data_IF_155970248243
#
_entry.id   IF_155970248243
#
_cell.length_a   1.000
_cell.length_b   1.000
_cell.length_c   1.000
_cell.angle_alpha   90.00
_cell.angle_beta   90.00
_cell.angle_gamma   90.00
#
_symmetry.space_group_name_H-M   'P 1'
#
loop_
_entity.id
_entity.type
_entity.pdbx_description
1 polymer ?
#
# COMPACT_ATOMS: atom_id res chain seq x y z
N UNK A 1 -15.27 0.64 -8.78
CA UNK A 1 -14.80 -0.08 -7.75
C UNK A 1 -13.42 -0.85 -8.63
N UNK A 2 -11.74 -0.34 -7.91
CA UNK A 2 -10.78 -0.91 -8.56
C UNK A 2 -10.85 -1.69 -7.04
N UNK A 3 -10.58 -3.47 -7.88
CA UNK A 3 -10.00 -4.52 -7.10
C UNK A 3 -8.20 -4.09 -6.71
N UNK A 4 -7.62 -4.07 -5.64
CA UNK A 4 -6.75 -4.16 -5.08
C UNK A 4 -5.44 -5.09 -4.91
N UNK A 5 -6.60 -6.54 -5.09
CA UNK A 5 -6.21 -7.66 -4.89
C UNK A 5 -5.99 -8.81 -5.95
N UNK A 6 -6.09 -8.19 -7.66
CA UNK A 6 -6.21 -9.03 -8.47
C UNK A 6 -3.88 -9.23 -8.88
N UNK A 7 -4.06 -10.94 -8.71
CA UNK A 7 -2.56 -11.24 -9.27
C UNK A 7 -2.65 -10.85 -10.56
N UNK A 8 -1.37 -10.04 -10.64
CA UNK A 8 -1.18 -9.49 -12.31
C UNK A 8 0.57 -10.31 -12.86
N UNK A 9 0.28 -11.38 -13.20
CA UNK A 9 2.02 -11.71 -13.75
C UNK A 9 2.34 -10.89 -14.81
N UNK A 10 3.26 -9.54 -14.44
CA UNK A 10 4.30 -9.18 -14.86
C UNK A 10 5.00 -8.99 -14.67
N UNK A 11 6.21 -9.64 -14.63
CA UNK A 11 8.14 -8.97 -14.41
C UNK A 11 7.67 -8.45 -13.14
N UNK A 12 9.14 -9.01 -12.06
CA UNK A 12 9.16 -9.42 -10.73
C UNK A 12 7.55 -10.05 -9.86
N UNK A 13 7.47 -11.24 -9.33
CA UNK A 13 6.89 -11.47 -8.58
C UNK A 13 6.55 -10.15 -7.12
N UNK A 14 6.13 -9.35 -6.92
CA UNK A 14 6.21 -8.80 -5.73
C UNK A 14 5.12 -9.89 -5.02
N UNK A 15 5.85 -10.24 -3.55
CA UNK A 15 5.51 -11.17 -2.81
C UNK A 15 4.18 -10.56 -2.20
N UNK A 16 3.32 -11.07 -2.21
CA UNK A 16 2.19 -10.41 -1.43
C UNK A 16 1.52 -11.78 -1.55
N UNK A 17 2.25 -11.82 0.25
CA UNK A 17 1.44 -13.30 1.23
C UNK A 17 0.33 -12.96 1.52
N UNK A 18 -0.98 -11.95 1.49
CA UNK A 18 -2.11 -11.98 1.59
C UNK A 18 -3.40 -12.04 0.44
N UNK A 19 -4.14 -12.94 0.90
CA UNK A 19 -5.69 -12.43 -0.07
C UNK A 19 -7.20 -11.96 0.45
N UNK A 20 -7.47 -12.08 -0.15
CA UNK A 20 -8.48 -11.03 0.25
C UNK A 20 -9.30 -9.78 -0.81
N UNK A 21 -10.33 -9.31 -0.19
CA UNK A 21 -10.45 -8.18 -0.51
C UNK A 21 -11.20 -6.64 0.39
N UNK A 22 -11.14 -5.70 0.18
CA UNK A 22 -11.07 -4.49 0.90
C UNK A 22 -11.43 -2.89 0.11
N UNK A 23 -11.89 -2.20 0.58
CA UNK A 23 -12.01 -0.89 -0.09
C UNK A 23 -10.58 0.25 0.82
N UNK A 24 -9.57 0.58 0.00
CA UNK A 24 -8.62 1.73 0.46
C UNK A 24 -8.95 3.08 0.14
N UNK A 25 -8.27 3.86 0.28
CA UNK A 25 -8.29 5.54 0.18
C UNK A 25 -6.63 5.83 0.30
N UNK A 26 -6.46 6.53 -0.66
CA UNK A 26 -5.44 7.47 -0.75
C UNK A 26 -5.31 8.30 0.29
N UNK A 27 -4.66 9.20 0.97
CA UNK A 27 -4.69 9.96 2.20
C UNK A 27 -3.18 10.99 1.96
N UNK A 28 -3.38 12.13 2.29
CA UNK A 28 -1.93 13.04 2.81
C UNK A 28 -1.64 12.58 3.45
N UNK A 29 -0.02 12.58 3.97
CA UNK A 29 0.83 11.59 4.63
C UNK A 29 0.52 12.67 5.80
N UNK A 30 0.27 12.88 6.76
CA UNK A 30 0.37 13.33 8.42
C UNK A 30 2.01 13.11 8.94
N UNK A 31 2.68 11.82 8.50
CA UNK A 31 3.84 11.69 9.62
C UNK A 31 5.38 13.09 9.27
N UNK A 32 5.84 13.02 10.28
CA UNK A 32 6.97 14.67 10.14
C UNK A 32 7.40 13.65 9.42
N UNK A 33 8.10 12.93 9.28
CA UNK A 33 9.22 12.74 8.02
C UNK A 33 9.02 12.85 6.79
N UNK A 34 8.04 12.90 6.47
CA UNK A 34 7.04 13.20 5.11
C UNK A 34 6.54 15.27 5.12
N UNK A 35 7.10 15.79 6.16
CA UNK A 35 7.07 17.27 5.90
C UNK A 35 7.78 17.69 4.61
N UNK A 36 6.82 19.17 4.18
CA UNK A 36 7.63 19.71 2.94
C UNK A 36 7.43 19.06 1.77
N UNK A 37 6.96 17.68 1.78
CA UNK A 37 6.53 16.95 0.74
C UNK A 37 5.54 16.55 0.42
N UNK A 38 4.87 16.30 -1.28
CA UNK A 38 3.49 16.11 -1.37
C UNK A 38 3.52 14.14 -1.64
N UNK A 39 3.72 13.84 0.16
CA UNK A 39 3.47 12.33 -0.06
C UNK A 39 2.17 11.93 0.10
N UNK A 40 1.44 10.51 -0.35
CA UNK A 40 0.25 9.88 -0.08
C UNK A 40 0.66 8.83 0.75
N UNK A 41 -0.16 8.60 1.45
CA UNK A 41 -0.30 7.35 1.97
C UNK A 41 -1.57 6.61 1.67
N UNK A 42 -1.38 5.05 1.75
CA UNK A 42 -2.96 4.50 1.60
C UNK A 42 -3.81 3.82 2.99
N UNK A 43 -4.74 4.30 3.34
CA UNK A 43 -5.77 3.64 4.00
C UNK A 43 -6.66 2.87 4.11
N UNK A 44 -6.55 1.28 4.86
CA UNK A 44 -7.32 0.52 4.70
C UNK A 44 -8.65 1.09 5.16
N UNK A 45 -10.18 1.03 4.14
CA UNK A 45 -10.86 1.59 5.48
C UNK A 45 -12.08 0.27 5.68
N UNK A 46 -12.12 -0.58 4.67
CA UNK A 46 -13.08 -1.34 4.76
C UNK A 46 -12.45 -2.98 4.08
N UNK A 47 -13.01 -3.87 4.97
CA UNK A 47 -12.22 -4.89 4.57
C UNK A 47 -13.85 -5.99 4.54
N UNK A 48 -13.84 -6.54 3.03
CA UNK A 48 -14.71 -6.69 2.09
C UNK A 48 -15.13 -8.70 2.49
N UNK A 49 -13.92 -9.22 1.76
CA UNK A 49 -13.15 -10.44 2.00
C UNK A 49 -12.17 -10.71 3.19
N UNK A 50 -12.13 -11.56 3.98
CA UNK A 50 -11.64 -11.43 4.86
C UNK A 50 -9.51 -11.84 4.37
N UNK A 51 -8.89 -11.08 5.24
CA UNK A 51 -7.99 -11.31 5.34
C UNK A 51 -6.92 -12.20 5.08
N UNK A 52 -6.52 -13.32 4.36
CA UNK A 52 -5.86 -14.79 4.69
C UNK A 52 -4.24 -14.88 3.98
N UNK A 53 -3.22 -15.80 4.75
CA UNK A 53 -1.95 -15.99 4.67
C UNK A 53 -2.10 -17.13 3.39
N UNK A 54 -1.48 -16.67 1.81
CA UNK A 54 -1.50 -17.57 0.76
C UNK A 54 -0.06 -18.86 0.83
N UNK A 55 0.50 -18.26 1.89
CA UNK A 55 2.02 -18.41 2.02
C UNK A 55 2.19 -19.16 3.14
N UNK A 56 2.58 -20.42 3.34
CA UNK A 56 3.41 -21.07 4.17
C UNK A 56 4.07 -19.97 5.25
N UNK A 57 4.18 -20.32 6.51
CA UNK A 57 4.81 -18.97 7.49
C UNK A 57 5.82 -18.97 7.67
N UNK A 58 7.06 -20.24 6.81
CA UNK A 58 7.97 -20.40 6.82
C UNK A 58 8.26 -19.27 5.88
N UNK A 59 7.81 -18.66 4.47
CA UNK A 59 7.91 -18.20 3.41
C UNK A 59 7.64 -16.84 3.35
N UNK A 60 6.79 -16.54 4.74
CA UNK A 60 6.27 -15.16 4.90
C UNK A 60 7.71 -14.13 5.06
N UNK A 61 8.29 -13.56 4.45
CA UNK A 61 9.34 -12.74 4.95
C UNK A 61 8.84 -11.26 5.32
N UNK A 62 7.90 -11.15 5.78
CA UNK A 62 7.27 -9.54 6.78
C UNK A 62 7.58 -8.77 5.65
N UNK A 63 7.30 -8.58 4.44
CA UNK A 63 7.57 -7.58 3.64
C UNK A 63 6.19 -6.28 3.38
N UNK A 64 5.37 -7.21 3.68
CA UNK A 64 3.89 -7.00 3.69
C UNK A 64 3.31 -6.79 4.97
N UNK A 65 2.78 -6.07 6.06
CA UNK A 65 2.08 -6.33 7.03
C UNK A 65 0.53 -6.54 7.04
N UNK A 66 0.03 -7.93 7.36
CA UNK A 66 -1.49 -7.99 7.47
C UNK A 66 -2.66 -6.54 7.43
N UNK A 67 -3.24 -6.58 6.29
CA UNK A 67 -4.08 -5.22 6.35
C UNK A 67 -4.99 -5.19 7.44
N UNK A 68 -5.19 -3.95 7.64
CA UNK A 68 -6.28 -3.77 8.89
C UNK A 68 -7.04 -2.99 8.40
N UNK A 69 -8.39 -3.32 9.25
CA UNK A 69 -9.02 -2.14 9.03
C UNK A 69 -9.03 -0.81 10.03
N UNK A 70 -9.08 0.54 9.15
CA UNK A 70 -8.83 1.71 9.89
C UNK A 70 -7.24 2.32 9.91
N UNK A 71 -6.44 1.10 9.32
CA UNK A 71 -4.98 0.99 9.82
C UNK A 71 -4.34 2.14 7.83
N UNK A 72 -3.30 2.29 8.32
CA UNK A 72 -2.46 2.59 7.23
C UNK A 72 -1.60 1.32 6.51
N UNK A 73 -1.36 0.68 4.99
CA UNK A 73 -0.78 -0.06 4.78
C UNK A 73 0.51 -0.05 5.29
N UNK A 74 0.88 -1.16 6.27
CA UNK A 74 2.35 -1.40 5.98
C UNK A 74 3.41 -2.13 5.16
N UNK A 75 4.46 -1.84 5.20
CA UNK A 75 5.50 -2.63 4.62
C UNK A 75 6.61 -2.34 5.19
N UNK A 76 7.68 -3.11 4.66
CA UNK A 76 9.02 -3.16 4.89
C UNK A 76 10.28 -3.39 4.35
N UNK A 77 10.55 -2.67 4.64
CA UNK A 77 11.84 -2.49 3.27
C UNK A 77 13.31 -3.36 3.81
N UNK A 78 13.77 -3.86 2.80
CA UNK A 78 14.90 -5.24 2.87
C UNK A 78 15.26 -4.57 4.42
N UNK A 79 15.59 -5.63 5.54
CA UNK A 79 15.74 -5.01 6.86
C UNK A 79 15.90 -4.05 7.52
N UNK A 80 15.04 -3.50 7.61
CA UNK A 80 14.53 -2.13 7.67
C UNK A 80 13.08 -2.64 9.01
N UNK A 81 12.57 -1.70 9.96
CA UNK A 81 11.37 -2.19 10.81
C UNK A 81 9.97 -1.52 9.32
N UNK A 82 8.94 -2.15 10.21
CA UNK A 82 7.73 -2.19 9.34
C UNK A 82 7.55 -0.45 9.06
N UNK A 83 6.75 0.16 8.04
CA UNK A 83 6.32 1.56 7.83
C UNK A 83 5.22 1.59 6.73
N UNK A 84 4.39 2.64 7.23
CA UNK A 84 3.35 3.05 6.06
C UNK A 84 4.16 3.14 4.92
N UNK A 85 3.47 2.21 3.72
CA UNK A 85 3.39 2.64 2.73
C UNK A 85 3.54 3.91 2.09
N UNK A 86 4.33 4.83 1.17
CA UNK A 86 3.93 6.04 1.41
C UNK A 86 4.47 5.92 -0.18
N UNK A 87 4.20 7.68 -1.03
CA UNK A 87 4.44 8.09 -2.42
C UNK A 87 4.88 8.81 -2.40
N UNK A 88 5.49 9.47 -3.16
CA UNK A 88 6.40 10.84 -3.08
C UNK A 88 5.56 11.21 -4.74
N UNK A 89 4.34 12.03 -4.63
CA UNK A 89 3.46 12.57 -6.10
C UNK A 89 4.62 13.21 -7.07
N UNK A 90 5.67 13.90 -6.51
CA UNK A 90 6.03 14.90 -7.24
C UNK A 90 7.96 13.86 -7.94
N UNK A 91 7.56 12.73 -7.79
CA UNK A 91 8.72 12.00 -8.37
C UNK A 91 8.74 11.66 -9.59
N UNK A 92 9.26 11.40 -11.08
CA UNK A 92 9.31 11.38 -12.13
C UNK A 92 8.69 9.90 -12.29
N UNK A 93 7.26 9.56 -12.50
CA UNK A 93 6.78 8.11 -12.89
C UNK A 93 5.55 8.51 -13.84
N UNK A 94 5.30 7.66 -14.82
CA UNK A 94 3.89 7.74 -15.50
C UNK A 94 2.64 7.53 -14.81
N UNK A 95 3.14 6.85 -13.49
CA UNK A 95 1.76 6.63 -12.47
C UNK A 95 1.61 7.69 -11.92
N UNK A 96 2.41 8.54 -11.51
CA UNK A 96 2.03 9.47 -10.61
C UNK A 96 1.46 10.61 -11.05
N UNK A 97 1.02 10.89 -12.60
CA UNK A 97 -0.09 11.94 -13.06
C UNK A 97 -1.32 11.57 -12.44
N UNK A 98 -2.41 10.75 -12.32
CA UNK A 98 -2.82 9.97 -11.90
C UNK A 98 -3.10 10.23 -10.39
N UNK A 99 -2.29 10.22 -9.01
CA UNK A 99 -1.82 10.95 -8.11
C UNK A 99 -1.90 12.19 -7.80
N UNK A 100 -1.05 12.37 -8.67
CA UNK A 100 -1.25 14.33 -8.80
C UNK A 100 -2.96 15.16 -8.93
N UNK A 101 -3.62 13.92 -9.86
CA UNK A 101 -4.95 14.58 -9.76
C UNK A 101 -5.84 14.28 -8.56
N UNK A 102 -5.19 13.15 -8.01
CA UNK A 102 -6.07 13.27 -6.57
C UNK A 102 -5.88 14.23 -5.58
N UNK A 103 -4.46 14.20 -5.55
CA UNK A 103 -3.81 15.00 -4.52
C UNK A 103 -4.52 16.46 -4.72
N UNK A 104 -4.58 16.89 -6.22
CA UNK A 104 -5.39 18.41 -6.18
C UNK A 104 -6.36 18.28 -5.86
N UNK A 105 -7.58 17.05 -6.04
CA UNK A 105 -8.93 17.41 -5.60
C UNK A 105 -9.03 16.61 -4.64
N UNK A 106 -8.60 16.34 -3.57
CA UNK A 106 -8.69 15.63 -2.58
C UNK A 106 -8.72 17.08 -0.99
#
# INVERSE_FOLDING_TARGET
>A
MTNLFKNQTRGAKGYFPWTGSGIARFERSTLSEHAGRRMLNLRIIKILQPVTCTVDARSCDGRVMRPEEGQLFTVRSYGGPPEPWAYDIDKENKSAAALRVLWDNS
#
